data_IF_262034517092
#
_entry.id   IF_262034517092
#
_cell.length_a   1.000
_cell.length_b   1.000
_cell.length_c   1.000
_cell.angle_alpha   90.00
_cell.angle_beta   90.00
_cell.angle_gamma   90.00
#
_symmetry.space_group_name_H-M   'P 1'
#
loop_
_entity.id
_entity.type
_entity.pdbx_description
1 polymer ?
#
# COMPACT_ATOMS: atom_id res chain seq x y z
N UNK A 1 -1.81 4.26 26.43
CA UNK A 1 -2.81 3.18 25.43
C UNK A 1 -2.38 2.72 24.31
N UNK A 2 -2.78 2.46 23.75
CA UNK A 2 -2.18 1.78 22.17
C UNK A 2 -3.38 2.18 21.20
N UNK A 3 -2.85 3.57 20.16
CA UNK A 3 -3.52 3.51 19.19
C UNK A 3 -3.47 3.36 17.89
N UNK A 4 -4.58 3.25 17.15
CA UNK A 4 -4.11 2.32 15.80
C UNK A 4 -4.37 3.67 14.74
N UNK A 5 -3.40 3.69 13.52
CA UNK A 5 -3.49 5.06 12.75
C UNK A 5 -5.20 5.47 12.52
N UNK A 6 -5.30 6.45 11.58
CA UNK A 6 -6.18 6.77 10.91
C UNK A 6 -6.27 7.72 10.17
N UNK A 7 -5.42 7.54 9.64
CA UNK A 7 -5.23 7.89 8.19
C UNK A 7 -3.44 7.00 7.85
N UNK A 8 -3.69 6.52 6.77
CA UNK A 8 -2.45 5.54 6.06
C UNK A 8 -2.63 6.04 4.64
N UNK A 9 -0.91 6.50 3.75
CA UNK A 9 -0.69 6.03 2.76
C UNK A 9 -0.51 4.89 2.01
N UNK A 10 -0.75 4.70 1.03
CA UNK A 10 -0.28 3.44 0.21
C UNK A 10 0.22 4.32 -1.02
N UNK A 11 1.52 3.08 -0.82
CA UNK A 11 2.12 3.62 -2.51
C UNK A 11 2.95 1.75 -2.69
N UNK A 12 2.64 1.79 -3.98
CA UNK A 12 3.64 0.46 -4.27
C UNK A 12 4.25 0.88 -5.93
N UNK A 13 5.08 -0.23 -5.83
CA UNK A 13 5.66 -0.30 -7.49
C UNK A 13 6.53 0.75 -7.57
N UNK A 14 7.25 1.15 -6.87
CA UNK A 14 8.25 2.34 -7.15
C UNK A 14 9.30 2.17 -7.56
N UNK A 15 9.85 0.84 -7.80
CA UNK A 15 10.66 0.10 -8.48
C UNK A 15 11.88 1.05 -8.10
N UNK A 16 12.49 1.39 -7.30
CA UNK A 16 13.56 2.11 -7.10
C UNK A 16 13.64 3.54 -7.63
N UNK A 17 12.31 4.13 -7.85
CA UNK A 17 12.11 5.62 -7.94
C UNK A 17 11.06 6.37 -6.48
N UNK A 18 11.41 6.97 -6.06
CA UNK A 18 10.66 8.03 -5.03
C UNK A 18 10.56 9.03 -5.61
N UNK A 19 9.76 9.85 -5.82
CA UNK A 19 9.09 10.79 -6.39
C UNK A 19 8.72 11.93 -5.26
N UNK A 20 9.81 13.32 -5.33
CA UNK A 20 9.40 14.19 -4.64
C UNK A 20 7.92 14.30 -4.33
N UNK A 21 7.09 14.19 -5.35
CA UNK A 21 5.54 14.72 -5.28
C UNK A 21 4.86 13.58 -4.28
N UNK A 22 5.67 12.37 -4.48
CA UNK A 22 4.81 11.30 -3.60
C UNK A 22 5.01 11.43 -1.98
N UNK A 23 6.39 11.71 -1.69
CA UNK A 23 6.95 12.25 -0.63
C UNK A 23 5.86 12.84 0.43
N UNK A 24 5.95 14.19 -0.78
CA UNK A 24 4.76 15.10 -0.35
C UNK A 24 3.24 14.94 -0.24
N UNK A 25 3.23 14.25 -0.63
CA UNK A 25 1.35 13.37 -0.68
C UNK A 25 1.24 12.45 0.36
N UNK A 26 2.47 12.08 0.60
CA UNK A 26 2.61 11.08 2.06
C UNK A 26 2.51 11.50 3.62
N UNK A 27 3.03 13.11 3.36
CA UNK A 27 3.01 13.92 4.53
C UNK A 27 1.50 13.93 5.36
N UNK A 28 1.57 13.74 6.71
CA UNK A 28 0.59 13.40 7.27
C UNK A 28 0.14 12.05 7.65
N UNK A 29 0.23 11.13 6.75
CA UNK A 29 0.28 9.88 7.42
C UNK A 29 0.85 9.24 8.34
N UNK A 30 -0.47 8.58 9.04
CA UNK A 30 -0.15 7.89 10.32
C UNK A 30 0.65 6.68 10.45
N UNK A 31 0.73 6.39 8.98
CA UNK A 31 1.07 4.78 8.62
C UNK A 31 1.32 4.78 6.86
N UNK A 32 2.28 4.28 6.72
CA UNK A 32 2.59 3.59 4.96
C UNK A 32 2.78 2.62 5.08
N UNK A 33 1.99 1.96 4.07
CA UNK A 33 1.98 1.03 3.30
C UNK A 33 2.60 0.75 1.79
N UNK A 34 3.30 -0.32 1.71
CA UNK A 34 3.78 -0.23 0.46
C UNK A 34 3.54 -1.49 0.00
N UNK A 35 2.82 -1.93 -0.91
CA UNK A 35 2.42 -2.92 -1.96
C UNK A 35 3.62 -3.71 -2.45
N UNK A 36 4.69 -3.53 -2.29
CA UNK A 36 5.94 -4.57 -2.89
C UNK A 36 6.25 -3.71 -4.06
N UNK A 37 7.37 -4.42 -4.88
CA UNK A 37 8.18 -4.01 -5.93
C UNK A 37 8.68 -2.50 -5.36
N UNK A 38 9.46 -2.43 -4.31
CA UNK A 38 10.22 -1.62 -3.93
C UNK A 38 11.06 -0.83 -4.69
N UNK A 39 12.11 -2.13 -4.86
CA UNK A 39 13.05 -1.80 -5.96
C UNK A 39 14.52 -1.09 -5.25
N UNK A 40 14.58 -1.07 -3.82
CA UNK A 40 15.39 -0.66 -2.93
C UNK A 40 15.48 -0.22 -1.29
N UNK A 41 16.12 -0.49 -0.18
CA UNK A 41 16.15 -0.25 0.72
C UNK A 41 16.48 1.14 1.15
N UNK A 42 16.76 2.01 0.28
CA UNK A 42 16.43 3.45 0.35
C UNK A 42 15.15 4.09 0.06
N UNK A 43 14.87 3.52 -0.51
CA UNK A 43 12.80 3.71 -0.48
C UNK A 43 11.99 3.82 0.80
N UNK A 44 12.32 2.24 1.17
CA UNK A 44 11.93 1.79 3.06
C UNK A 44 12.78 2.74 3.91
N UNK A 45 13.59 3.35 3.42
CA UNK A 45 14.33 4.23 4.64
C UNK A 45 13.47 5.55 4.35
N UNK A 46 13.33 5.93 3.18
CA UNK A 46 13.09 7.84 3.41
C UNK A 46 11.98 7.56 3.46
N UNK A 47 10.34 6.78 3.37
CA UNK A 47 9.40 6.29 3.65
C UNK A 47 9.01 6.35 4.89
N UNK A 48 10.14 5.94 5.86
CA UNK A 48 10.41 5.61 7.36
C UNK A 48 10.42 7.47 8.33
N UNK A 49 10.78 7.49 7.36
CA UNK A 49 11.20 9.26 8.06
C UNK A 49 9.91 10.01 8.01
N UNK A 50 8.57 9.74 7.36
CA UNK A 50 7.68 10.48 7.44
C UNK A 50 6.47 9.96 8.46
N UNK A 51 6.42 8.29 8.44
CA UNK A 51 5.86 7.29 9.24
C UNK A 51 6.28 6.28 9.37
N UNK A 52 5.82 5.48 10.47
CA UNK A 52 6.04 3.81 10.33
C UNK A 52 5.71 3.02 8.86
N UNK A 53 6.41 2.40 8.33
CA UNK A 53 6.30 1.47 7.19
C UNK A 53 5.80 0.17 7.36
N UNK A 54 4.78 -0.31 6.54
CA UNK A 54 4.40 -1.80 6.18
C UNK A 54 4.72 -1.58 5.11
N UNK A 55 5.60 -3.26 4.52
CA UNK A 55 5.71 -3.59 3.48
C UNK A 55 6.04 -4.88 2.74
N UNK A 56 5.44 -5.29 1.97
CA UNK A 56 5.08 -6.70 1.40
C UNK A 56 6.62 -6.59 0.65
N UNK A 57 6.83 -7.76 -0.16
CA UNK A 57 7.86 -7.89 -1.63
C UNK A 57 6.59 -8.37 -2.22
N UNK A 58 7.60 -7.45 -3.44
CA UNK A 58 6.99 -7.87 -4.75
C UNK A 58 7.67 -8.88 -5.89
N UNK A 59 7.50 -9.18 -6.37
CA UNK A 59 7.98 -10.31 -7.34
C UNK A 59 9.60 -9.73 -8.05
N UNK A 60 9.36 -8.39 -8.13
CA UNK A 60 10.96 -7.75 -8.90
C UNK A 60 12.07 -7.99 -7.09
N UNK A 61 11.68 -7.93 -6.24
CA UNK A 61 12.33 -7.33 -5.01
C UNK A 61 13.02 -8.94 -4.53
N UNK A 62 14.32 -9.17 -5.52
CA UNK A 62 15.08 -10.33 -5.58
C UNK A 62 16.26 -10.11 -4.38
N UNK A 63 16.97 -8.84 -4.37
CA UNK A 63 17.81 -8.49 -3.82
C UNK A 63 18.13 -9.08 -2.44
N UNK A 64 19.55 -8.85 -1.41
CA UNK A 64 19.57 -9.56 -0.19
C UNK A 64 19.05 -8.98 0.81
N UNK A 65 18.43 -7.62 0.30
CA UNK A 65 17.69 -6.28 1.39
C UNK A 65 16.25 -6.76 1.76
N UNK A 66 15.79 -7.40 0.27
CA UNK A 66 14.40 -7.90 0.36
C UNK A 66 13.81 -8.94 1.36
N UNK A 67 14.74 -10.04 1.68
CA UNK A 67 14.71 -11.10 2.52
C UNK A 67 14.38 -11.14 3.38
N UNK A 68 14.03 -10.03 4.21
CA UNK A 68 13.25 -9.62 5.37
C UNK A 68 11.69 -8.91 4.92
N UNK A 69 11.30 -8.67 3.69
CA UNK A 69 9.96 -8.57 3.86
C UNK A 69 9.26 -9.62 3.20
N UNK A 70 8.42 -9.98 4.41
CA UNK A 70 7.49 -10.61 4.24
C UNK A 70 6.46 -10.53 2.54
N UNK A 71 6.10 -11.94 2.32
CA UNK A 71 5.18 -12.10 1.47
C UNK A 71 3.37 -11.19 1.69
N UNK A 72 3.12 -11.46 2.50
CA UNK A 72 1.60 -10.53 2.83
C UNK A 72 2.10 -10.15 4.41
N UNK A 73 0.97 -9.46 4.83
CA UNK A 73 1.09 -8.74 6.42
C UNK A 73 -0.24 -8.43 6.58
N UNK A 74 -0.61 -8.17 8.08
CA UNK A 74 -1.90 -7.69 8.37
C UNK A 74 -1.59 -6.53 9.00
N UNK A 75 -2.67 -5.65 8.57
CA UNK A 75 -2.16 -4.32 9.69
C UNK A 75 -3.66 -3.60 10.35
N UNK A 76 -3.27 -3.97 12.01
CA UNK A 76 -4.51 -3.84 12.49
C UNK A 76 -4.61 -2.12 12.44
N UNK A 77 -5.67 -1.75 11.88
CA UNK A 77 -6.14 -0.77 11.76
C UNK A 77 -7.79 -0.10 12.49
N UNK A 78 -7.78 1.51 13.06
CA UNK A 78 -9.03 1.80 13.44
C UNK A 78 -10.13 1.03 13.30
N UNK A 79 -10.95 0.17 13.26
CA UNK A 79 -12.02 -0.40 13.06
C UNK A 79 -12.12 -1.37 12.16
N UNK A 80 -10.64 -2.17 11.88
CA UNK A 80 -10.69 -2.85 11.11
C UNK A 80 -9.25 -3.68 10.65
N UNK A 81 -9.49 -4.83 10.12
CA UNK A 81 -7.69 -5.55 9.70
C UNK A 81 -8.09 -5.12 8.10
N UNK A 82 -6.71 -4.84 8.12
CA UNK A 82 -6.25 -4.54 6.82
C UNK A 82 -5.12 -6.37 6.29
N UNK A 83 -5.86 -6.82 5.06
CA UNK A 83 -4.67 -7.71 4.68
C UNK A 83 -3.79 -7.30 3.72
N UNK A 84 -1.97 -7.30 3.37
CA UNK A 84 -1.13 -6.41 2.54
C UNK A 84 -0.45 -7.77 1.79
N UNK A 85 -0.79 -7.96 0.38
CA UNK A 85 0.30 -9.24 -0.76
C UNK A 85 0.43 -7.86 -1.88
N UNK A 86 1.54 -8.32 -2.57
CA UNK A 86 1.98 -7.83 -4.10
C UNK A 86 0.45 -7.91 -4.77
N UNK A 87 0.52 -9.16 -5.44
CA UNK A 87 -0.51 -9.70 -6.01
C UNK A 87 -1.48 -10.15 -5.73
N UNK A 88 -2.21 -9.70 -5.97
CA UNK A 88 -3.97 -10.22 -5.57
C UNK A 88 -4.43 -11.79 -6.07
N UNK A 89 -3.97 -11.68 -7.23
CA UNK A 89 -4.73 -13.26 -7.92
C UNK A 89 -3.74 -14.30 -6.98
N UNK A 90 -3.08 -13.90 -5.99
CA UNK A 90 -2.03 -14.96 -5.25
C UNK A 90 -2.46 -15.14 -3.94
N UNK A 91 -3.42 -14.60 -3.81
CA UNK A 91 -4.42 -14.80 -2.45
C UNK A 91 -5.04 -15.90 -2.45
N UNK A 92 -4.34 -16.75 -1.13
CA UNK A 92 -4.57 -18.00 -0.67
C UNK A 92 -5.43 -18.44 0.55
N UNK A 93 -6.07 -17.25 0.52
CA UNK A 93 -7.22 -17.17 1.87
C UNK A 93 -8.46 -16.53 1.38
N UNK A 94 -9.39 -16.51 2.08
CA UNK A 94 -10.76 -16.21 1.73
C UNK A 94 -10.79 -14.33 3.05
N UNK A 95 -10.67 -13.65 2.50
CA UNK A 95 -10.85 -11.92 3.13
C UNK A 95 -12.05 -12.39 4.57
N UNK A 96 -12.73 -12.17 3.33
CA UNK A 96 -14.43 -11.81 4.61
C UNK A 96 -14.25 -13.08 5.29
N UNK A 97 -13.89 -14.09 4.69
CA UNK A 97 -14.29 -15.22 6.08
C UNK A 97 -13.10 -15.33 7.38
N UNK A 98 -11.74 -14.41 7.11
CA UNK A 98 -10.65 -14.39 8.23
C UNK A 98 -10.70 -13.01 8.51
N UNK A 99 -11.99 -12.02 8.59
CA UNK A 99 -12.25 -11.21 9.18
C UNK A 99 -11.87 -9.81 8.83
N UNK A 100 -11.06 -9.75 7.27
CA UNK A 100 -10.57 -8.37 6.57
C UNK A 100 -11.32 -7.73 6.33
N UNK A 101 -11.59 -6.38 6.35
CA UNK A 101 -12.39 -5.30 5.83
C UNK A 101 -11.64 -4.85 4.14
N UNK A 102 -10.16 -4.80 4.36
CA UNK A 102 -9.74 -4.17 3.41
C UNK A 102 -8.71 -5.27 3.06
N UNK A 103 -8.27 -5.50 1.48
CA UNK A 103 -6.85 -5.69 1.06
C UNK A 103 -6.50 -4.90 -0.10
N UNK A 104 -5.26 -4.59 0.41
CA UNK A 104 -4.06 -3.52 -0.52
C UNK A 104 -3.46 -4.82 -1.10
N UNK A 105 -3.36 -4.22 -2.73
CA UNK A 105 -2.48 -4.69 -3.56
C UNK A 105 -1.23 -4.06 -4.58
N UNK A 106 -0.29 -4.30 -5.20
CA UNK A 106 0.26 -3.44 -6.23
C UNK A 106 0.41 -4.37 -7.31
N UNK A 107 1.55 -4.71 -7.90
CA UNK A 107 1.67 -5.62 -9.26
C UNK A 107 1.07 -5.23 -10.91
N UNK A 108 -0.41 -4.27 -10.77
CA UNK A 108 -0.58 -4.28 -12.16
C UNK A 108 -0.39 -2.35 -12.30
N UNK A 109 0.44 -1.84 -11.32
CA UNK A 109 0.54 -0.90 -11.77
C UNK A 109 -1.04 0.22 -12.01
N UNK A 110 -2.09 -0.86 -11.81
CA UNK A 110 -2.96 0.29 -12.07
C UNK A 110 -4.23 0.85 -11.24
N UNK A 111 -4.11 1.91 -10.79
CA UNK A 111 -5.28 2.17 -9.43
C UNK A 111 -6.32 1.89 -9.33
N UNK A 112 -6.67 1.05 -8.28
CA UNK A 112 -8.10 0.38 -8.68
C UNK A 112 -8.99 0.50 -7.35
N UNK A 113 -10.02 0.36 -6.71
CA UNK A 113 -10.80 0.16 -5.79
C UNK A 113 -12.43 -0.79 -6.43
N UNK A 114 -12.20 -1.73 -5.61
CA UNK A 114 -13.63 -2.95 -5.74
C UNK A 114 -13.92 -3.07 -4.47
N UNK A 115 -14.99 -3.62 -4.28
CA UNK A 115 -15.64 -4.17 -3.34
C UNK A 115 -16.67 -5.72 -3.59
N UNK A 116 -16.01 -6.43 -3.24
CA UNK A 116 -16.62 -7.97 -2.99
C UNK A 116 -16.74 -8.91 -1.43
N UNK A 117 -17.90 -9.33 -1.18
CA UNK A 117 -18.32 -9.59 -0.14
C UNK A 117 -18.05 -8.49 1.10
N UNK A 118 -18.27 -7.70 0.98
CA UNK A 118 -18.06 -6.85 1.58
C UNK A 118 -16.37 -6.46 2.04
N UNK A 119 -15.66 -6.41 1.57
CA UNK A 119 -13.95 -6.37 1.61
C UNK A 119 -13.97 -5.62 0.44
N UNK A 120 -12.93 -4.36 1.10
CA UNK A 120 -12.66 -3.54 -0.18
C UNK A 120 -11.47 -3.74 -0.94
N UNK A 121 -11.12 -3.96 -2.03
CA UNK A 121 -9.70 -4.34 -2.43
C UNK A 121 -9.35 -3.07 -3.32
N UNK A 122 -8.02 -2.41 -2.96
CA UNK A 122 -7.49 -1.59 -3.25
C UNK A 122 -6.42 -1.89 -3.80
N UNK A 123 -5.93 -1.06 -5.23
CA UNK A 123 -4.45 -1.06 -5.23
C UNK A 123 -4.17 0.51 -5.70
N UNK A 124 -3.42 1.11 -4.86
CA UNK A 124 -2.88 2.41 -5.46
C UNK A 124 -2.30 2.79 -6.52
N UNK A 125 -2.17 1.88 -7.55
CA UNK A 125 -1.37 2.51 -8.64
C UNK A 125 0.17 2.35 -8.49
N UNK A 126 0.27 2.57 -9.00
CA UNK A 126 2.44 2.65 -9.43
C UNK A 126 2.61 4.05 -9.16
N UNK A 127 3.36 4.10 -8.17
CA UNK A 127 4.13 5.44 -7.97
C UNK A 127 5.58 5.55 -8.86
N UNK A 128 5.73 4.08 -9.08
CA UNK A 128 7.39 4.58 -9.96
C UNK A 128 7.55 5.14 -11.29
N UNK A 129 8.73 4.40 -11.92
CA UNK A 129 8.49 4.63 -13.16
C UNK A 129 7.31 4.73 -13.93
N UNK A 130 7.15 5.70 -15.00
CA UNK A 130 5.33 5.69 -16.09
C UNK A 130 5.65 4.68 -16.61
N UNK A 131 4.47 3.82 -16.45
CA UNK A 131 4.32 2.83 -17.50
C UNK A 131 3.05 2.59 -18.66
N UNK A 132 3.27 2.81 -19.95
CA UNK A 132 2.49 3.35 -20.99
C UNK A 132 1.63 4.51 -20.66
N UNK A 133 0.34 4.25 -20.69
CA UNK A 133 -0.64 5.96 -20.10
C UNK A 133 -0.89 5.46 -18.80
N UNK A 134 -0.23 4.82 -18.05
CA UNK A 134 -1.04 4.39 -16.60
C UNK A 134 -0.79 5.53 -16.10
N UNK A 135 -1.72 6.20 -15.45
CA UNK A 135 -1.11 7.44 -14.57
C UNK A 135 -0.03 7.09 -13.42
N UNK A 136 0.52 7.62 -13.21
CA UNK A 136 1.44 7.30 -11.36
C UNK A 136 0.93 8.35 -10.24
N UNK A 137 0.45 7.21 -9.27
CA UNK A 137 -0.47 7.77 -8.52
C UNK A 137 -0.18 6.52 -6.92
N UNK A 138 -0.68 7.61 -5.69
CA UNK A 138 -0.49 7.04 -4.69
C UNK A 138 -2.18 6.92 -4.06
N UNK A 139 -2.36 6.36 -3.00
CA UNK A 139 -3.85 6.24 -2.39
C UNK A 139 -3.61 6.57 -0.88
N UNK A 140 -4.53 7.36 -0.38
CA UNK A 140 -4.41 7.76 1.00
C UNK A 140 -6.20 7.38 1.59
N UNK A 141 -6.23 6.87 2.80
CA UNK A 141 -6.95 6.43 3.80
C UNK A 141 -7.09 7.37 4.65
N UNK A 142 -8.81 7.35 4.90
CA UNK A 142 -9.40 8.03 5.95
C UNK A 142 -10.17 7.03 6.32
N UNK A 143 -9.59 6.68 8.13
CA UNK A 143 -10.53 5.61 8.64
C UNK A 143 -11.22 6.29 9.48
N UNK A 144 -11.10 7.49 9.97
CA UNK A 144 -12.14 8.35 11.03
C UNK A 144 -13.67 7.90 10.23
N UNK A 145 -13.61 8.02 8.85
CA UNK A 145 -14.65 8.32 8.10
C UNK A 145 -15.48 6.90 7.86
N UNK A 146 -16.73 6.42 7.66
CA UNK A 146 -17.50 5.29 7.81
C UNK A 146 -18.62 5.24 6.86
N UNK A 147 -18.50 4.53 5.91
CA UNK A 147 -17.17 3.44 5.65
C UNK A 147 -15.96 4.34 5.15
N UNK A 148 -14.67 3.96 5.34
CA UNK A 148 -13.14 4.10 5.31
C UNK A 148 -12.98 5.32 4.14
N UNK A 149 -13.01 6.24 3.74
CA UNK A 149 -12.75 7.08 2.62
C UNK A 149 -11.45 7.16 2.18
N UNK A 150 -11.37 6.88 0.83
CA UNK A 150 -9.90 6.67 0.03
C UNK A 150 -10.18 7.90 -0.79
N UNK A 151 -9.09 8.47 -0.97
CA UNK A 151 -8.40 9.03 -1.80
C UNK A 151 -7.57 8.85 -2.68
N UNK A 152 -7.65 8.70 -4.25
CA UNK A 152 -6.61 8.58 -5.12
C UNK A 152 -5.62 10.03 -5.28
N UNK A 153 -4.17 10.04 -5.34
CA UNK A 153 -3.50 11.07 -5.91
C UNK A 153 -2.77 11.08 -6.84
N UNK A 154 -2.65 12.02 -8.25
CA UNK A 154 -1.81 11.78 -9.28
C UNK A 154 -0.69 12.43 -8.56
N UNK A 155 0.35 11.73 -8.91
CA UNK A 155 1.83 12.40 -8.84
C UNK A 155 2.24 13.57 -9.61
N UNK A 156 2.18 13.36 -10.95
CA UNK A 156 2.47 13.85 -12.08
C UNK A 156 1.27 15.36 -13.05
#
# INVERSE_FOLDING_TARGET
MKTHPTRIGVISDTHGLLRPEALAALRGSEMIIHGGDVGGKEILEALSEIAPVVAVRGNTDRDAWSASLPESAVVEAHQGLIYVLHDVQSIDLNPAAAGFRMVISGHSHKASRSEKDGVLYLNPGSAGPKRFTLPTTIASIDLNQEPWEIDFIDLC
#
